data_IF_004863195985
#
_entry.id   IF_004863195985
#
_cell.length_a   1.000
_cell.length_b   1.000
_cell.length_c   1.000
_cell.angle_alpha   90.00
_cell.angle_beta   90.00
_cell.angle_gamma   90.00
#
_symmetry.space_group_name_H-M   'P 1'
#
loop_
_entity.id
_entity.type
_entity.pdbx_description
1 polymer ?
#
# COMPACT_ATOMS: atom_id res chain seq x y z
N UNK A 1 76.92 5.36 -17.67
CA UNK A 1 75.71 6.44 -17.25
C UNK A 1 74.31 5.61 -16.51
N UNK A 2 73.89 6.42 -15.72
CA UNK A 2 72.39 5.95 -14.64
C UNK A 2 72.34 4.52 -14.65
N UNK A 3 72.35 4.08 -13.10
CA UNK A 3 71.00 4.80 -12.32
C UNK A 3 69.82 4.15 -12.20
N UNK A 4 69.78 3.20 -11.39
CA UNK A 4 68.27 2.87 -10.27
C UNK A 4 67.27 2.37 -10.87
N UNK A 5 67.24 0.80 -10.82
CA UNK A 5 65.79 0.66 -10.52
C UNK A 5 65.47 -0.37 -9.59
N UNK A 6 64.58 0.34 -8.64
CA UNK A 6 63.39 -0.50 -7.75
C UNK A 6 63.83 -0.83 -6.82
N UNK A 7 64.79 -0.58 -5.83
CA UNK A 7 64.41 -1.03 -4.51
C UNK A 7 63.35 -1.14 -3.86
N UNK A 8 62.49 -2.12 -3.56
CA UNK A 8 60.89 -1.49 -3.34
C UNK A 8 59.75 -2.85 -3.29
N UNK A 9 60.45 -4.37 -2.44
CA UNK A 9 59.50 -5.05 -2.30
C UNK A 9 59.99 -5.02 -0.48
N UNK A 10 59.62 -4.73 0.59
CA UNK A 10 59.18 -4.93 1.57
C UNK A 10 58.52 -3.45 2.57
N UNK A 11 57.42 -4.45 3.27
CA UNK A 11 56.75 -3.33 4.17
C UNK A 11 55.61 -2.76 3.45
N UNK A 12 54.51 -3.24 3.56
CA UNK A 12 53.34 -2.96 3.75
C UNK A 12 52.24 -3.81 4.74
N UNK A 13 51.62 -3.76 5.65
CA UNK A 13 50.58 -4.41 6.37
C UNK A 13 50.75 -5.94 7.04
N UNK A 14 50.94 -5.45 8.57
CA UNK A 14 50.64 -6.45 8.97
C UNK A 14 49.06 -6.34 9.88
N UNK A 15 49.27 -7.19 10.14
CA UNK A 15 47.73 -7.41 11.31
C UNK A 15 46.27 -7.07 11.08
N UNK A 16 45.65 -8.11 10.23
CA UNK A 16 44.21 -8.13 10.31
C UNK A 16 44.47 -9.33 11.50
N UNK A 17 44.56 -8.87 13.21
CA UNK A 17 43.90 -9.58 13.95
C UNK A 17 42.75 -9.32 14.07
N UNK A 18 41.24 -10.53 13.57
CA UNK A 18 39.83 -10.05 13.85
C UNK A 18 40.22 -10.29 15.53
N UNK A 19 39.54 -9.57 16.26
CA UNK A 19 39.23 -9.04 17.82
C UNK A 19 37.95 -10.19 17.74
N UNK A 20 38.01 -11.31 17.65
CA UNK A 20 36.57 -12.14 18.22
C UNK A 20 36.45 -11.56 19.75
N UNK A 21 35.54 -10.92 20.18
CA UNK A 21 34.87 -10.66 21.34
C UNK A 21 34.43 -11.57 21.74
N UNK A 22 34.97 -13.07 21.79
CA UNK A 22 34.46 -14.31 22.93
C UNK A 22 33.76 -13.25 23.85
N UNK A 23 32.42 -13.29 23.94
CA UNK A 23 32.00 -12.74 25.15
C UNK A 23 31.61 -14.13 26.02
N UNK A 24 32.97 -14.32 27.09
CA UNK A 24 32.93 -15.36 27.87
C UNK A 24 31.35 -15.33 28.72
N UNK A 25 30.60 -16.29 28.92
CA UNK A 25 29.46 -16.84 29.73
C UNK A 25 30.47 -16.80 31.32
N UNK A 26 30.46 -15.75 32.00
CA UNK A 26 31.33 -16.14 33.29
C UNK A 26 29.90 -16.27 34.24
N UNK A 27 29.88 -17.75 34.29
CA UNK A 27 29.09 -18.87 34.97
C UNK A 27 29.83 -18.56 36.01
N UNK A 28 29.37 -17.55 37.39
CA UNK A 28 29.44 -17.46 38.88
C UNK A 28 30.08 -16.27 39.34
N UNK A 29 28.87 -14.87 39.13
CA UNK A 29 29.51 -14.41 40.38
C UNK A 29 28.21 -13.38 40.09
N UNK A 30 27.33 -13.25 39.36
CA UNK A 30 26.13 -12.26 39.24
C UNK A 30 25.03 -12.15 39.41
N UNK A 31 24.50 -11.15 39.98
CA UNK A 31 23.20 -10.88 40.37
C UNK A 31 22.05 -12.02 39.74
N UNK A 32 21.95 -13.09 40.49
CA UNK A 32 20.26 -14.08 40.35
C UNK A 32 19.23 -13.33 39.70
N UNK A 33 19.29 -13.66 38.67
CA UNK A 33 17.71 -12.78 38.23
C UNK A 33 17.57 -14.30 37.32
N UNK A 34 15.81 -14.22 37.64
CA UNK A 34 15.18 -15.44 37.06
C UNK A 34 14.27 -14.73 36.04
N UNK A 35 14.12 -15.28 34.50
CA UNK A 35 13.09 -14.60 33.82
C UNK A 35 12.46 -15.74 33.06
N UNK A 36 11.40 -15.57 32.84
CA UNK A 36 10.47 -16.74 32.56
C UNK A 36 9.49 -16.39 31.38
N UNK A 37 9.23 -16.94 30.02
CA UNK A 37 8.04 -16.12 29.30
C UNK A 37 6.92 -17.16 28.77
N UNK A 38 5.67 -16.84 28.97
CA UNK A 38 4.63 -17.31 27.93
C UNK A 38 3.90 -16.72 27.09
N UNK A 39 3.27 -17.79 25.86
CA UNK A 39 2.32 -17.16 24.60
C UNK A 39 1.08 -16.98 25.84
N UNK A 40 0.20 -15.99 25.48
CA UNK A 40 -0.89 -15.82 25.81
C UNK A 40 -2.02 -17.05 25.95
N UNK A 41 -2.70 -17.62 26.87
CA UNK A 41 -3.50 -18.45 26.53
C UNK A 41 -4.50 -18.71 25.22
N UNK A 42 -4.20 -17.68 24.63
CA UNK A 42 -5.73 -17.19 23.23
C UNK A 42 -4.38 -18.39 22.34
N UNK A 43 -3.49 -17.99 22.22
CA UNK A 43 -2.17 -18.78 21.69
C UNK A 43 -1.93 -20.74 21.82
N UNK A 44 -2.64 -21.67 21.89
CA UNK A 44 -2.33 -22.61 22.83
C UNK A 44 -1.35 -23.17 22.23
N UNK A 45 -1.02 -23.28 20.51
CA UNK A 45 -0.13 -23.76 19.63
C UNK A 45 1.43 -23.10 20.14
N UNK A 46 1.45 -22.04 20.49
CA UNK A 46 2.41 -21.26 20.59
C UNK A 46 2.94 -20.56 19.04
N UNK A 47 1.94 -20.39 18.10
CA UNK A 47 1.98 -20.08 16.79
C UNK A 47 2.40 -18.71 16.72
N UNK A 48 3.96 -18.64 15.82
CA UNK A 48 4.14 -17.18 15.92
C UNK A 48 3.64 -16.79 14.04
N UNK A 49 2.53 -15.87 14.11
CA UNK A 49 1.94 -15.36 12.79
C UNK A 49 2.77 -14.62 12.24
N UNK A 50 3.20 -14.96 11.00
CA UNK A 50 4.19 -13.39 10.15
C UNK A 50 3.10 -12.59 10.44
N UNK A 51 3.72 -11.35 9.63
CA UNK A 51 3.04 -9.82 9.29
C UNK A 51 2.35 -9.66 10.80
N UNK A 52 1.42 -10.27 11.81
CA UNK A 52 1.00 -9.67 12.84
C UNK A 52 1.68 -9.74 14.05
N UNK A 53 1.16 -9.22 14.84
CA UNK A 53 1.79 -9.00 16.53
C UNK A 53 1.55 -10.15 17.49
N UNK A 54 2.81 -10.27 17.27
CA UNK A 54 3.13 -11.65 18.25
C UNK A 54 3.26 -11.18 19.79
N UNK A 55 2.79 -11.71 21.01
CA UNK A 55 3.26 -11.00 22.18
C UNK A 55 3.27 -12.49 23.27
N UNK A 56 4.03 -11.53 23.83
CA UNK A 56 4.74 -12.80 25.05
C UNK A 56 4.46 -12.01 26.37
N UNK A 57 4.33 -12.77 27.40
CA UNK A 57 4.33 -11.85 28.88
C UNK A 57 5.69 -12.65 29.22
N UNK A 58 6.69 -11.72 30.06
CA UNK A 58 8.00 -12.11 30.55
C UNK A 58 7.54 -11.84 32.26
N UNK A 59 7.67 -12.96 32.76
CA UNK A 59 7.91 -13.00 33.98
C UNK A 59 9.44 -12.54 34.73
N UNK A 60 9.67 -11.59 35.32
CA UNK A 60 11.22 -11.34 35.89
C UNK A 60 10.82 -11.22 37.14
N UNK A 61 11.60 -11.95 38.20
CA UNK A 61 12.11 -12.32 39.51
C UNK A 61 13.24 -11.60 39.81
N UNK A 62 13.70 -10.58 40.67
CA UNK A 62 15.08 -10.71 41.10
C UNK A 62 15.13 -11.47 42.37
N UNK A 63 16.09 -12.28 42.35
CA UNK A 63 16.77 -13.40 43.93
C UNK A 63 17.86 -12.76 44.23
N UNK A 64 18.50 -11.26 43.17
CA UNK A 64 19.56 -11.08 44.00
C UNK A 64 19.26 -10.26 45.08
N UNK A 65 20.42 -10.13 46.25
CA UNK A 65 19.97 -9.11 47.30
C UNK A 65 20.39 -7.70 47.29
N UNK A 66 20.17 -7.34 45.84
CA UNK A 66 20.61 -5.98 45.58
C UNK A 66 20.20 -5.90 44.44
N UNK A 67 19.32 -4.26 44.56
CA UNK A 67 18.26 -4.15 43.54
C UNK A 67 19.23 -3.66 42.01
N UNK A 68 18.21 -4.13 40.63
CA UNK A 68 19.15 -4.64 39.67
C UNK A 68 18.42 -3.64 39.17
N UNK A 69 18.46 -3.33 37.45
CA UNK A 69 17.55 -2.19 36.66
C UNK A 69 17.33 -3.47 35.57
N UNK A 70 16.17 -3.60 35.53
CA UNK A 70 15.84 -3.84 33.24
C UNK A 70 16.11 -2.91 32.96
N UNK A 71 17.25 -3.28 31.82
CA UNK A 71 17.19 -2.43 30.65
C UNK A 71 16.30 -2.49 29.28
N UNK A 72 16.66 -4.09 29.04
CA UNK A 72 15.50 -4.25 27.56
C UNK A 72 15.39 -5.47 27.70
N UNK A 73 14.41 -5.98 26.69
CA UNK A 73 13.88 -7.16 26.12
C UNK A 73 14.33 -7.48 24.67
N UNK A 74 14.93 -8.24 25.00
CA UNK A 74 15.41 -8.68 23.32
C UNK A 74 15.00 -10.52 22.76
N UNK A 75 14.88 -10.88 21.27
CA UNK A 75 14.77 -12.02 20.50
C UNK A 75 15.59 -12.31 19.58
N UNK A 76 15.52 -13.29 19.06
CA UNK A 76 16.09 -14.12 18.34
C UNK A 76 15.24 -15.15 17.70
N UNK A 77 15.00 -14.87 16.43
CA UNK A 77 14.83 -16.58 15.69
C UNK A 77 15.63 -17.49 15.10
N UNK A 78 16.04 -18.48 15.35
CA UNK A 78 17.03 -18.86 15.18
C UNK A 78 16.66 -20.44 14.63
N UNK A 79 17.64 -21.04 13.13
CA UNK A 79 17.40 -22.67 13.14
C UNK A 79 17.36 -23.19 13.88
N UNK A 80 16.63 -24.31 14.16
CA UNK A 80 16.33 -24.87 14.98
C UNK A 80 17.71 -26.28 15.33
N UNK A 81 18.36 -26.74 14.13
CA UNK A 81 19.51 -27.51 13.95
C UNK A 81 20.82 -27.15 14.05
N UNK A 82 21.07 -25.95 13.57
CA UNK A 82 22.40 -25.37 13.16
C UNK A 82 22.50 -23.68 14.22
N UNK A 83 21.37 -23.66 15.24
CA UNK A 83 21.19 -22.66 15.85
C UNK A 83 21.76 -21.88 15.27
N UNK A 84 22.07 -21.24 13.86
CA UNK A 84 21.89 -20.05 12.80
C UNK A 84 21.05 -18.65 13.40
N UNK A 85 21.68 -17.74 13.81
CA UNK A 85 21.08 -16.85 14.11
C UNK A 85 20.24 -16.33 12.36
N UNK A 86 18.80 -16.44 12.42
CA UNK A 86 18.09 -16.39 11.20
C UNK A 86 17.50 -14.70 11.00
N UNK A 87 17.16 -14.27 12.57
CA UNK A 87 16.49 -13.16 12.13
C UNK A 87 16.45 -12.48 13.60
N UNK A 88 17.13 -11.24 14.05
CA UNK A 88 16.92 -10.69 15.44
C UNK A 88 15.64 -10.23 15.13
N UNK A 89 14.68 -9.83 17.06
CA UNK A 89 13.52 -9.70 16.92
C UNK A 89 13.80 -8.06 17.84
N UNK A 90 12.67 -7.45 17.54
CA UNK A 90 12.47 -5.97 18.25
C UNK A 90 12.83 -6.14 19.73
N UNK A 91 14.43 -5.24 19.92
CA UNK A 91 14.74 -4.84 21.46
C UNK A 91 13.55 -3.72 22.16
N UNK A 92 13.33 -4.05 23.04
CA UNK A 92 12.44 -2.96 23.69
C UNK A 92 12.90 -2.87 25.14
N UNK A 93 12.82 -1.19 25.03
CA UNK A 93 13.85 -0.69 26.60
C UNK A 93 12.67 -0.49 27.79
N UNK A 94 13.32 -0.86 28.85
CA UNK A 94 12.06 -0.72 30.23
C UNK A 94 12.82 0.20 30.46
N UNK A 95 14.03 -0.03 31.35
CA UNK A 95 14.29 1.04 32.64
C UNK A 95 13.50 1.12 34.03
N UNK A 96 13.38 -0.48 34.03
CA UNK A 96 12.67 -0.67 35.20
C UNK A 96 13.11 -1.42 36.38
N UNK A 97 13.13 -0.31 37.47
CA UNK A 97 14.16 -0.75 38.70
C UNK A 97 13.32 -1.98 39.38
N UNK A 98 13.89 -3.31 39.48
CA UNK A 98 13.90 -4.44 39.89
C UNK A 98 14.22 -4.46 41.49
N UNK A 99 13.41 -4.72 42.54
CA UNK A 99 13.93 -4.50 43.78
C UNK A 99 13.86 -6.08 44.63
N UNK A 100 14.64 -6.48 45.38
CA UNK A 100 14.54 -7.72 45.49
C UNK A 100 13.64 -8.52 45.87
N UNK A 101 13.44 -9.74 45.66
CA UNK A 101 12.33 -10.78 46.15
C UNK A 101 11.27 -10.03 45.08
N UNK A 102 11.41 -9.16 44.18
CA UNK A 102 9.55 -8.93 43.60
C UNK A 102 9.57 -9.21 42.19
N UNK A 103 7.87 -10.21 41.89
CA UNK A 103 8.24 -10.46 40.37
C UNK A 103 7.37 -9.44 40.51
N UNK A 104 7.44 -9.20 38.68
CA UNK A 104 6.90 -8.60 37.73
C UNK A 104 6.54 -8.74 36.32
N UNK A 105 5.55 -9.08 35.54
CA UNK A 105 4.99 -9.44 34.47
C UNK A 105 4.98 -8.01 33.83
N UNK A 106 5.71 -8.19 32.43
CA UNK A 106 6.10 -7.34 31.00
C UNK A 106 5.24 -7.77 29.86
N UNK A 107 4.99 -7.24 29.33
CA UNK A 107 4.08 -7.97 27.92
C UNK A 107 5.29 -7.54 26.89
N UNK A 108 6.19 -8.26 26.21
CA UNK A 108 7.19 -8.32 24.82
C UNK A 108 6.07 -8.79 23.78
N UNK A 109 6.22 -7.80 22.90
CA UNK A 109 5.83 -7.77 21.34
C UNK A 109 6.74 -7.78 20.49
N UNK A 110 6.75 -8.32 19.15
CA UNK A 110 7.34 -8.36 17.85
C UNK A 110 6.46 -8.64 16.65
N UNK A 111 7.09 -8.61 15.59
CA UNK A 111 6.53 -9.30 14.47
C UNK A 111 7.52 -10.33 14.15
N UNK A 112 7.44 -11.17 13.01
CA UNK A 112 7.94 -12.43 12.18
C UNK A 112 7.81 -11.75 10.62
N UNK A 113 8.90 -12.17 10.06
CA UNK A 113 8.46 -12.59 8.51
C UNK A 113 10.08 -13.32 7.81
N UNK A 114 9.96 -14.60 8.83
CA UNK A 114 10.51 -15.54 8.47
C UNK A 114 9.56 -17.06 7.49
N UNK A 115 10.24 -17.80 6.49
CA UNK A 115 9.86 -18.65 5.94
C UNK A 115 8.76 -19.54 6.86
N UNK A 116 7.77 -19.93 6.67
CA UNK A 116 6.44 -20.74 7.75
C UNK A 116 7.76 -22.29 8.02
N UNK A 117 7.32 -22.36 8.80
CA UNK A 117 7.90 -23.86 9.63
C UNK A 117 8.66 -23.51 10.92
N UNK A 118 9.04 -24.50 11.42
CA UNK A 118 9.64 -24.62 12.61
C UNK A 118 11.34 -23.63 12.94
N UNK A 119 11.28 -22.91 13.98
CA UNK A 119 12.30 -21.90 14.08
C UNK A 119 12.71 -22.40 15.92
N UNK A 120 13.32 -21.85 16.07
CA UNK A 120 14.13 -22.10 18.06
C UNK A 120 13.84 -20.50 17.90
N UNK A 121 12.94 -20.09 18.46
CA UNK A 121 12.53 -18.97 19.68
C UNK A 121 13.70 -18.70 20.65
N UNK A 122 14.33 -17.65 20.88
CA UNK A 122 14.92 -17.59 22.39
C UNK A 122 15.13 -15.96 22.37
N UNK A 123 14.37 -16.17 23.42
CA UNK A 123 14.43 -14.47 23.93
C UNK A 123 15.04 -14.22 25.36
N UNK A 124 15.31 -13.45 25.32
CA UNK A 124 15.97 -12.42 26.67
C UNK A 124 16.32 -11.42 27.23
N UNK A 125 16.73 -10.99 28.42
CA UNK A 125 16.42 -9.70 28.91
C UNK A 125 17.71 -9.44 29.67
N UNK A 126 18.09 -8.45 29.14
CA UNK A 126 19.05 -7.53 29.47
C UNK A 126 18.61 -6.85 30.87
N UNK A 127 19.88 -6.80 31.90
CA UNK A 127 19.56 -6.16 33.17
C UNK A 127 21.00 -5.76 33.85
N UNK A 128 21.12 -4.58 34.26
CA UNK A 128 22.25 -3.66 34.70
C UNK A 128 21.97 -3.87 36.45
N UNK A 129 23.46 -3.85 37.10
CA UNK A 129 23.93 -4.04 38.29
C UNK A 129 25.09 -3.23 38.44
N UNK A 130 25.28 -3.41 39.75
CA UNK A 130 26.48 -2.49 40.28
C UNK A 130 27.70 -3.17 39.62
N UNK A 131 28.01 -4.28 39.15
CA UNK A 131 28.85 -5.07 38.67
C UNK A 131 28.90 -5.16 37.11
N UNK A 132 27.78 -4.75 36.18
CA UNK A 132 28.13 -4.59 34.85
C UNK A 132 26.66 -4.80 34.85
N UNK A 133 26.49 -4.86 33.11
CA UNK A 133 25.28 -5.22 32.14
C UNK A 133 25.42 -6.78 32.08
N UNK A 134 24.27 -7.85 32.15
CA UNK A 134 23.94 -9.07 32.59
C UNK A 134 22.98 -9.67 31.44
N UNK A 135 23.07 -10.22 30.56
CA UNK A 135 21.91 -11.22 29.57
C UNK A 135 21.10 -12.40 30.79
N UNK A 136 20.25 -12.82 30.40
CA UNK A 136 19.17 -13.92 31.11
C UNK A 136 18.16 -14.35 29.82
N UNK A 137 18.32 -15.44 29.86
CA UNK A 137 17.39 -16.52 28.97
C UNK A 137 16.40 -16.23 29.43
N UNK A 138 14.99 -16.08 28.94
CA UNK A 138 13.65 -15.93 29.53
C UNK A 138 13.01 -16.98 29.02
N UNK A 139 12.97 -17.31 27.35
CA UNK A 139 12.24 -18.26 26.48
C UNK A 139 13.71 -18.96 25.31
N UNK A 140 13.24 -20.32 25.71
CA UNK A 140 14.41 -20.65 24.68
C UNK A 140 13.51 -22.23 24.08
N UNK A 141 12.73 -22.37 23.08
CA UNK A 141 11.89 -23.61 22.39
C UNK A 141 12.01 -23.02 21.16
N UNK A 142 11.63 -24.33 20.29
CA UNK A 142 11.21 -24.64 19.14
C UNK A 142 9.51 -24.07 19.66
N UNK A 143 8.94 -23.13 18.05
CA UNK A 143 8.05 -22.49 17.85
C UNK A 143 7.95 -22.31 16.48
N UNK A 144 6.29 -22.91 15.91
CA UNK A 144 6.27 -23.00 14.44
C UNK A 144 5.54 -21.38 14.20
N UNK A 145 6.16 -21.45 13.18
CA UNK A 145 5.54 -19.60 12.25
C UNK A 145 5.07 -20.08 10.94
N UNK A 146 3.66 -19.15 11.31
CA UNK A 146 2.62 -19.55 10.23
C UNK A 146 2.25 -18.44 9.55
N UNK A 147 2.31 -18.73 8.60
CA UNK A 147 0.97 -17.44 7.55
C UNK A 147 -0.11 -17.11 8.29
N UNK A 148 -0.51 -15.54 8.20
CA UNK A 148 -1.75 -15.01 8.91
C UNK A 148 -2.89 -15.69 8.03
N UNK A 149 -3.98 -15.92 8.48
CA UNK A 149 -5.30 -16.67 7.71
C UNK A 149 -5.28 -15.29 6.59
N UNK A 150 -6.27 -15.98 5.34
CA UNK A 150 -6.52 -15.37 4.65
C UNK A 150 -7.93 -14.91 4.80
N UNK A 151 -7.97 -13.59 4.72
CA UNK A 151 -9.68 -12.77 4.75
C UNK A 151 -10.37 -12.69 3.26
N UNK A 152 -11.21 -13.22 3.44
CA UNK A 152 -11.79 -13.54 1.38
C UNK A 152 -12.48 -12.26 1.83
N UNK A 153 -12.86 -11.79 2.84
CA UNK A 153 -14.06 -10.57 2.94
C UNK A 153 -12.71 -9.48 3.08
N UNK A 154 -11.55 -9.41 2.81
CA UNK A 154 -11.53 -7.96 2.63
C UNK A 154 -11.55 -6.63 1.56
N UNK A 155 -11.74 -6.16 1.57
CA UNK A 155 -12.57 -5.52 0.95
C UNK A 155 -11.71 -4.05 0.38
N UNK A 156 -10.37 -4.23 0.77
CA UNK A 156 -9.31 -3.54 0.17
C UNK A 156 -8.49 -4.36 -0.92
N UNK A 157 -8.35 -5.45 -0.52
CA UNK A 157 -7.96 -6.36 -1.27
C UNK A 157 -8.69 -6.87 -2.61
N UNK A 158 -10.45 -7.02 -2.23
CA UNK A 158 -11.64 -7.21 -3.45
C UNK A 158 -11.56 -6.52 -4.23
N UNK A 159 -11.62 -5.08 -3.38
CA UNK A 159 -11.37 -3.84 -3.86
C UNK A 159 -10.80 -3.51 -5.67
N UNK A 160 -9.36 -4.06 -5.22
CA UNK A 160 -8.02 -3.97 -5.79
C UNK A 160 -8.60 -5.31 -7.24
N UNK A 161 -8.77 -6.59 -6.79
CA UNK A 161 -8.87 -7.50 -7.86
C UNK A 161 -10.13 -7.03 -8.33
N UNK A 162 -11.29 -5.98 -8.05
CA UNK A 162 -12.48 -5.81 -8.87
C UNK A 162 -12.05 -4.32 -10.06
N UNK A 163 -11.39 -3.68 -9.36
CA UNK A 163 -10.53 -2.70 -10.11
C UNK A 163 -9.84 -3.14 -11.54
N UNK A 164 -8.65 -4.36 -11.11
CA UNK A 164 -8.16 -4.95 -11.85
C UNK A 164 -9.15 -5.68 -13.18
N UNK A 165 -9.73 -6.64 -12.54
CA UNK A 165 -10.80 -7.18 -13.48
C UNK A 165 -11.61 -6.37 -14.64
N UNK A 166 -11.44 -4.81 -13.81
CA UNK A 166 -12.79 -4.26 -14.48
C UNK A 166 -11.96 -3.25 -15.61
N UNK A 167 -10.47 -3.23 -15.45
CA UNK A 167 -9.52 -2.76 -16.97
C UNK A 167 -9.25 -3.64 -17.54
N UNK A 168 -9.16 -5.24 -17.00
CA UNK A 168 -8.27 -5.88 -17.89
C UNK A 168 -9.63 -6.57 -18.57
N UNK A 169 -11.33 -6.60 -18.31
CA UNK A 169 -12.35 -6.69 -18.89
C UNK A 169 -12.61 -5.91 -20.00
N UNK A 170 -12.15 -4.22 -19.70
CA UNK A 170 -12.55 -3.27 -20.38
C UNK A 170 -12.01 -3.19 -21.45
N UNK A 171 -10.52 -3.83 -21.99
CA UNK A 171 -9.96 -3.84 -22.47
C UNK A 171 -9.95 -5.01 -23.70
N UNK A 172 -10.57 -6.17 -22.92
CA UNK A 172 -11.11 -7.48 -23.62
C UNK A 172 -12.22 -6.96 -24.53
N UNK A 173 -12.79 -6.30 -23.93
CA UNK A 173 -14.42 -5.74 -24.59
C UNK A 173 -14.11 -4.94 -25.69
N UNK A 174 -12.94 -3.88 -25.48
CA UNK A 174 -12.63 -2.96 -26.52
C UNK A 174 -12.37 -3.86 -27.61
N UNK A 175 -11.18 -4.80 -27.66
CA UNK A 175 -10.26 -5.46 -28.65
C UNK A 175 -11.74 -6.44 -29.05
N UNK A 176 -12.72 -7.11 -28.89
CA UNK A 176 -13.59 -8.27 -29.07
C UNK A 176 -14.62 -6.48 -30.05
N UNK A 177 -14.95 -5.68 -29.84
CA UNK A 177 -15.73 -4.61 -30.61
C UNK A 177 -14.89 -4.50 -31.70
N UNK A 178 -13.10 -4.18 -31.83
CA UNK A 178 -12.70 -3.78 -32.46
C UNK A 178 -12.32 -4.91 -33.63
N UNK A 179 -12.21 -6.48 -33.27
CA UNK A 179 -11.69 -7.32 -33.96
C UNK A 179 -12.57 -8.50 -34.60
N UNK A 180 -13.93 -8.50 -33.87
CA UNK A 180 -14.94 -9.42 -33.85
C UNK A 180 -16.07 -8.32 -34.88
N UNK A 181 -16.07 -8.99 -35.95
CA UNK A 181 -17.63 -8.41 -37.19
C UNK A 181 -19.01 -8.60 -36.17
N UNK A 182 -19.30 -7.31 -35.74
CA UNK A 182 -20.42 -6.93 -35.37
C UNK A 182 -21.84 -7.53 -35.74
N UNK A 183 -22.74 -8.36 -36.12
CA UNK A 183 -23.84 -8.11 -37.10
C UNK A 183 -24.75 -7.12 -36.82
N UNK A 184 -24.96 -6.42 -38.11
CA UNK A 184 -25.63 -5.61 -39.11
C UNK A 184 -27.25 -5.71 -37.98
N UNK A 185 -27.42 -4.76 -37.08
CA UNK A 185 -28.71 -4.59 -36.88
C UNK A 185 -29.49 -3.94 -38.04
N UNK A 186 -30.29 -4.74 -38.31
CA UNK A 186 -31.44 -4.51 -39.51
C UNK A 186 -31.83 -3.05 -39.61
N UNK A 187 -31.31 -2.34 -40.49
CA UNK A 187 -32.11 -0.95 -40.42
C UNK A 187 -33.67 -1.43 -40.68
N UNK A 188 -34.23 -0.49 -39.53
CA UNK A 188 -36.10 -0.36 -39.84
C UNK A 188 -36.28 0.48 -40.69
N UNK A 189 -36.66 -0.57 -41.86
CA UNK A 189 -37.53 -0.10 -43.21
C UNK A 189 -38.06 1.60 -42.59
N UNK A 190 -37.25 2.29 -43.44
CA UNK A 190 -38.12 3.69 -42.92
C UNK A 190 -39.36 3.03 -44.29
N UNK A 191 -40.67 3.59 -43.42
CA UNK A 191 -41.90 3.86 -44.11
C UNK A 191 -41.64 4.19 -45.38
N UNK A 192 -42.16 3.75 -46.16
CA UNK A 192 -42.16 3.92 -47.48
C UNK A 192 -43.55 5.40 -48.11
N UNK A 193 -42.64 6.48 -47.71
CA UNK A 193 -43.70 7.75 -48.09
C UNK A 193 -44.80 7.87 -49.66
N UNK A 194 -46.19 6.90 -49.12
CA UNK A 194 -46.74 6.64 -50.88
C UNK A 194 -46.81 8.00 -51.41
N UNK A 195 -46.11 7.81 -52.75
CA UNK A 195 -46.44 8.46 -53.59
C UNK A 195 -47.58 9.47 -53.84
N UNK A 196 -47.50 10.60 -54.40
CA UNK A 196 -49.06 10.97 -54.15
C UNK A 196 -50.08 10.70 -55.20
N UNK A 197 -51.17 9.99 -54.82
CA UNK A 197 -52.35 9.61 -55.38
C UNK A 197 -53.28 11.13 -55.69
N UNK A 198 -53.23 11.72 -56.68
CA UNK A 198 -54.29 12.37 -57.58
C UNK A 198 -54.02 13.20 -57.32
N UNK A 199 -54.19 14.11 -58.79
CA UNK A 199 -54.79 15.46 -58.83
C UNK A 199 -55.71 15.95 -57.73
N UNK A 200 -55.52 16.44 -56.67
CA UNK A 200 -56.59 16.98 -55.90
C UNK A 200 -57.01 18.87 -56.38
N UNK A 201 -58.22 18.41 -56.93
CA UNK A 201 -59.49 19.80 -57.62
C UNK A 201 -59.44 20.16 -55.89
N UNK A 202 -59.53 21.69 -55.26
CA UNK A 202 -59.97 22.19 -53.94
C UNK A 202 -61.71 22.27 -54.12
N UNK A 203 -61.84 21.43 -53.98
CA UNK A 203 -63.32 21.49 -53.02
C UNK A 203 -63.96 21.41 -51.80
N UNK A 204 -64.22 21.90 -51.42
CA UNK A 204 -63.49 21.69 -49.52
C UNK A 204 -64.52 20.76 -48.68
N UNK A 205 -63.84 20.21 -47.96
CA UNK A 205 -64.61 19.39 -46.03
C UNK A 205 -63.59 19.56 -45.02
N UNK A 206 -63.13 20.18 -44.35
CA UNK A 206 -61.85 20.12 -43.43
C UNK A 206 -60.87 21.56 -42.91
N UNK A 207 -61.64 22.35 -42.39
CA UNK A 207 -61.32 23.50 -42.27
C UNK A 207 -59.24 22.92 -41.46
N UNK A 208 -58.51 23.72 -42.41
CA UNK A 208 -57.32 24.35 -41.22
C UNK A 208 -58.14 25.32 -40.30
N UNK A 209 -58.16 25.06 -39.29
CA UNK A 209 -58.20 25.93 -37.97
C UNK A 209 -57.33 26.71 -37.93
N UNK A 210 -56.93 27.85 -38.23
CA UNK A 210 -55.87 29.03 -37.29
C UNK A 210 -55.88 29.35 -36.58
N UNK A 211 -56.72 29.31 -35.46
CA UNK A 211 -57.14 29.49 -34.46
C UNK A 211 -56.10 28.99 -33.42
N UNK A 212 -55.39 28.01 -33.64
CA UNK A 212 -54.23 27.54 -32.46
C UNK A 212 -52.70 28.69 -32.88
N UNK A 213 -52.67 29.02 -33.60
CA UNK A 213 -51.58 30.16 -34.37
C UNK A 213 -51.62 31.38 -33.69
N UNK A 214 -50.32 31.73 -33.27
CA UNK A 214 -50.46 32.96 -31.87
C UNK A 214 -50.43 34.00 -32.82
N UNK A 215 -51.26 35.23 -33.52
CA UNK A 215 -51.43 36.06 -33.83
C UNK A 215 -50.18 36.89 -34.67
N UNK A 216 -48.73 36.85 -33.69
CA UNK A 216 -47.47 36.91 -33.53
C UNK A 216 -46.68 35.94 -34.64
N UNK A 217 -47.08 34.96 -35.47
CA UNK A 217 -46.32 33.69 -35.71
C UNK A 217 -46.93 34.30 -37.22
N UNK A 218 -48.02 35.00 -37.85
CA UNK A 218 -48.72 35.01 -39.13
C UNK A 218 -48.25 35.89 -39.93
N UNK A 219 -46.94 35.66 -40.21
CA UNK A 219 -46.12 36.39 -41.47
C UNK A 219 -47.24 36.89 -42.55
N UNK A 220 -47.93 37.93 -42.17
CA UNK A 220 -48.50 38.40 -43.43
C UNK A 220 -47.53 38.52 -45.13
N UNK A 221 -47.21 37.77 -45.58
CA UNK A 221 -47.00 37.27 -47.51
C UNK A 221 -47.21 38.68 -47.93
N UNK A 222 -46.86 39.77 -48.00
CA UNK A 222 -46.42 40.58 -49.10
C UNK A 222 -45.58 40.59 -49.95
N UNK A 223 -45.61 39.91 -51.34
CA UNK A 223 -44.63 39.41 -52.36
C UNK A 223 -43.61 40.90 -52.48
N UNK A 224 -43.35 40.71 -53.34
CA UNK A 224 -41.88 41.41 -54.20
C UNK A 224 -40.61 42.00 -53.81
N UNK A 225 -39.74 41.18 -54.75
CA UNK A 225 -38.52 41.45 -55.36
C UNK A 225 -37.49 42.20 -54.88
N UNK A 226 -36.11 41.76 -54.78
CA UNK A 226 -35.02 42.76 -55.00
C UNK A 226 -34.27 42.68 -53.62
N UNK A 227 -33.10 41.75 -53.76
CA UNK A 227 -31.17 42.21 -54.19
C UNK A 227 -30.72 43.76 -53.00
N UNK A 228 -29.11 43.29 -52.50
CA UNK A 228 -28.28 43.93 -52.42
C UNK A 228 -28.34 44.12 -50.65
N UNK A 229 -27.03 44.04 -50.35
CA UNK A 229 -26.11 44.92 -49.65
C UNK A 229 -26.62 45.33 -48.36
N UNK A 230 -25.46 44.33 -47.49
CA UNK A 230 -24.79 45.45 -45.96
C UNK A 230 -26.15 45.63 -44.73
N UNK A 231 -25.69 44.64 -43.83
CA UNK A 231 -24.62 45.31 -43.00
C UNK A 231 -25.34 46.11 -41.82
N UNK A 232 -24.91 45.38 -40.44
CA UNK A 232 -25.38 46.22 -39.27
C UNK A 232 -26.25 46.62 -38.26
N UNK A 233 -26.68 46.50 -37.47
CA UNK A 233 -25.80 46.51 -35.96
C UNK A 233 -26.50 46.50 -35.03
N UNK A 234 -26.27 45.84 -33.29
CA UNK A 234 -26.81 46.41 -32.29
C UNK A 234 -28.32 45.60 -31.57
N UNK A 235 -27.69 44.97 -30.37
CA UNK A 235 -27.09 45.15 -29.40
C UNK A 235 -28.17 44.67 -28.13
N UNK A 236 -27.01 44.65 -26.98
CA UNK A 236 -27.34 44.61 -25.93
C UNK A 236 -27.37 43.48 -24.89
N UNK A 237 -26.40 42.87 -23.72
CA UNK A 237 -25.77 43.46 -22.89
C UNK A 237 -25.79 42.38 -21.44
N UNK A 238 -24.26 42.41 -21.10
CA UNK A 238 -24.76 41.71 -19.76
C UNK A 238 -24.14 40.41 -20.03
N UNK A 239 -23.41 39.83 -18.92
CA UNK A 239 -22.02 39.62 -18.04
C UNK A 239 -21.30 38.81 -18.08
N UNK A 240 -20.07 39.16 -18.32
CA UNK A 240 -19.33 39.70 -16.83
C UNK A 240 -18.74 38.93 -16.03
N UNK A 241 -16.94 39.19 -16.24
CA UNK A 241 -16.33 38.35 -15.16
C UNK A 241 -15.58 37.29 -15.17
N UNK A 242 -14.12 37.25 -16.22
CA UNK A 242 -12.68 37.28 -15.54
C UNK A 242 -12.38 36.04 -14.72
N UNK A 243 -11.20 35.48 -14.92
CA UNK A 243 -10.16 35.53 -14.86
C UNK A 243 -9.42 34.94 -15.46
N UNK A 244 -8.71 36.05 -16.76
CA UNK A 244 -7.18 35.56 -16.51
C UNK A 244 -6.31 34.82 -16.66
N UNK A 245 -5.70 34.35 -17.98
CA UNK A 245 -4.09 33.91 -17.94
C UNK A 245 -3.74 33.25 -19.46
N UNK A 246 -2.77 34.05 -19.95
CA UNK A 246 -2.21 34.03 -21.15
C UNK A 246 -1.29 32.83 -20.65
N UNK A 247 -0.75 31.54 -21.98
CA UNK A 247 0.34 31.91 -22.75
C UNK A 247 0.42 30.58 -23.54
N UNK A 248 0.99 31.04 -24.88
CA UNK A 248 1.44 30.04 -25.74
C UNK A 248 0.53 29.08 -26.65
N UNK A 249 0.73 29.70 -27.84
CA UNK A 249 0.06 29.24 -29.46
C UNK A 249 1.30 28.35 -30.28
N UNK A 250 1.06 27.41 -30.84
CA UNK A 250 2.13 26.57 -31.40
C UNK A 250 2.31 27.51 -32.53
N UNK A 251 3.82 26.80 -33.08
CA UNK A 251 4.61 26.61 -34.16
C UNK A 251 5.56 26.55 -34.62
N UNK A 252 5.73 25.19 -34.72
CA UNK A 252 6.11 24.32 -36.10
C UNK A 252 6.87 25.02 -37.39
N UNK A 253 8.24 24.40 -37.53
CA UNK A 253 9.15 24.91 -38.45
C UNK A 253 10.38 24.07 -38.13
N UNK A 254 10.87 22.82 -38.75
CA UNK A 254 11.51 22.08 -39.69
C UNK A 254 12.69 23.15 -40.13
N UNK A 255 14.05 22.77 -39.88
CA UNK A 255 15.05 22.17 -40.49
C UNK A 255 16.43 21.37 -39.63
#
# INVERSE_FOLDING_TARGET
>A
MRFGSLFGAALSLAAFASAVATSEQENGNGPELVATAAFPETNAFNHVVNGEKNTLTITVENKSKQNVTLLNIGGALLNPDSNAVLKNLTTVKYTVPLIDNVKIQIPYTFYSQSKPGDHRLNVWVEHNSDAGKYKVEAFDTIVTVVEPELSIFDLKLLSTYVIVAGILGGLLYLAYTTFVPQPKKPRAKKAAVSAPVGTVTATGAGGYQEEWIPEHHLRKGKGAKKQGALSGTSGDELSGADTSGAEGKRRKGRK
#
